data_IF_753975080045
#
_entry.id   IF_753975080045
#
_cell.length_a   1.000
_cell.length_b   1.000
_cell.length_c   1.000
_cell.angle_alpha   90.00
_cell.angle_beta   90.00
_cell.angle_gamma   90.00
#
_symmetry.space_group_name_H-M   'P 1'
#
loop_
_entity.id
_entity.type
_entity.pdbx_description
1 polymer ?
#
# COMPACT_ATOMS: atom_id res chain seq x y z
N UNK A 1 -19.59 4.57 -9.46
CA UNK A 1 -18.54 5.31 -8.14
C UNK A 1 -17.70 5.66 -8.27
N UNK A 2 -16.57 5.80 -7.99
CA UNK A 2 -14.92 6.22 -8.13
C UNK A 2 -14.89 4.89 -7.41
N UNK A 3 -13.02 4.36 -8.30
CA UNK A 3 -12.58 3.45 -7.31
C UNK A 3 -11.64 3.47 -5.90
N UNK A 4 -11.80 5.05 -5.39
CA UNK A 4 -11.05 5.21 -4.67
C UNK A 4 -12.38 5.01 -2.98
N UNK A 5 -13.99 5.42 -3.63
CA UNK A 5 -14.49 4.78 -2.74
C UNK A 5 -15.53 3.59 -2.74
N UNK A 6 -15.06 3.03 -3.18
CA UNK A 6 -15.30 1.25 -3.46
C UNK A 6 -13.86 0.79 -2.53
N UNK A 7 -13.16 1.25 -2.39
CA UNK A 7 -11.39 0.86 -1.43
C UNK A 7 -12.16 1.21 -0.33
N UNK A 8 -12.50 2.74 0.09
CA UNK A 8 -12.50 2.90 1.31
C UNK A 8 -14.17 2.01 2.46
N UNK A 9 -14.83 1.88 1.57
CA UNK A 9 -16.12 0.64 1.69
C UNK A 9 -15.38 -0.74 2.10
N UNK A 10 -14.42 -1.08 1.29
CA UNK A 10 -13.83 -2.29 1.63
C UNK A 10 -13.23 -2.51 2.81
N UNK A 11 -12.11 -1.32 3.05
CA UNK A 11 -11.78 -0.96 4.36
C UNK A 11 -12.53 -1.07 5.87
N UNK A 12 -13.87 -0.23 5.65
CA UNK A 12 -14.71 -0.41 6.64
C UNK A 12 -15.81 -1.59 6.73
N UNK A 13 -15.72 -2.57 6.04
CA UNK A 13 -16.25 -4.11 6.30
C UNK A 13 -15.57 -4.54 7.53
N UNK A 14 -14.20 -4.47 7.84
CA UNK A 14 -13.71 -4.90 9.01
C UNK A 14 -14.15 -4.47 10.21
N UNK A 15 -14.09 -3.18 10.52
CA UNK A 15 -14.57 -2.27 11.62
C UNK A 15 -14.55 -0.93 11.12
N UNK A 16 -15.94 0.09 11.96
CA UNK A 16 -15.80 1.14 12.14
C UNK A 16 -14.52 1.55 12.14
N UNK A 17 -14.03 3.44 11.26
CA UNK A 17 -12.67 3.75 11.05
C UNK A 17 -12.80 5.55 11.34
N UNK A 18 -12.07 5.61 11.71
CA UNK A 18 -11.74 7.44 11.59
C UNK A 18 -11.32 7.50 9.87
N UNK A 19 -11.57 8.67 9.03
CA UNK A 19 -10.49 9.22 8.18
C UNK A 19 -9.00 9.08 8.55
N UNK A 20 -8.73 9.18 9.33
CA UNK A 20 -7.23 9.14 9.71
C UNK A 20 -6.68 7.76 9.62
N UNK A 21 -7.29 6.63 10.66
CA UNK A 21 -7.21 5.07 9.94
C UNK A 21 -7.31 4.67 8.77
N UNK A 22 -8.45 4.78 8.41
CA UNK A 22 -8.43 4.87 6.61
C UNK A 22 -7.38 5.04 5.62
N UNK A 23 -6.85 6.42 5.84
CA UNK A 23 -5.50 6.68 5.08
C UNK A 23 -4.80 5.68 5.45
N UNK A 24 -4.00 5.31 6.99
CA UNK A 24 -3.23 4.89 7.32
C UNK A 24 -3.18 3.49 6.52
N UNK A 25 -4.45 2.57 6.39
CA UNK A 25 -4.54 1.59 6.23
C UNK A 25 -4.21 2.02 4.36
N UNK A 26 -5.12 2.85 3.60
CA UNK A 26 -4.78 2.64 1.96
C UNK A 26 -3.51 2.99 1.90
N UNK A 27 -2.65 3.69 2.05
CA UNK A 27 -1.50 3.54 2.27
C UNK A 27 -1.19 1.93 2.14
N UNK A 28 -1.37 1.08 2.26
CA UNK A 28 -0.62 0.10 2.38
C UNK A 28 -0.36 -0.67 0.95
N UNK A 29 -1.52 -0.09 -0.64
CA UNK A 29 -1.85 -0.67 -1.65
C UNK A 29 -2.47 0.36 -2.25
N UNK A 30 -3.01 1.92 -2.04
CA UNK A 30 -3.54 2.61 -2.90
C UNK A 30 -3.03 4.02 -2.19
N UNK A 31 -2.23 5.35 -3.63
CA UNK A 31 -2.09 6.45 -2.79
C UNK A 31 -3.50 7.27 -2.94
N UNK A 32 -3.16 8.20 -2.22
CA UNK A 32 -4.73 9.21 -1.98
C UNK A 32 -4.19 10.49 -0.98
N UNK A 33 -4.60 11.42 -1.92
CA UNK A 33 -4.43 12.87 -0.68
C UNK A 33 -5.18 12.70 -0.06
N UNK A 34 -5.18 13.44 1.65
CA UNK A 34 -6.28 13.47 2.57
C UNK A 34 -7.43 14.25 1.63
N UNK A 35 -7.78 15.44 0.89
CA UNK A 35 -8.43 15.87 0.52
C UNK A 35 -9.74 14.93 -0.65
N UNK A 36 -8.93 13.99 -1.26
CA UNK A 36 -9.77 12.91 -1.80
C UNK A 36 -10.26 11.80 -0.99
N UNK A 37 -9.28 11.45 0.14
CA UNK A 37 -10.69 11.04 1.15
C UNK A 37 -11.58 11.08 1.27
N UNK A 38 -11.36 12.65 1.90
CA UNK A 38 -12.80 13.40 2.99
C UNK A 38 -13.93 13.78 1.79
N UNK A 39 -13.41 13.79 0.77
CA UNK A 39 -14.24 14.32 -0.76
C UNK A 39 -15.26 13.04 -1.30
N UNK A 40 -14.35 12.22 -0.97
CA UNK A 40 -15.07 10.52 -1.16
C UNK A 40 -15.59 10.20 -0.10
N UNK A 41 -15.25 10.12 1.27
CA UNK A 41 -16.26 10.24 2.23
C UNK A 41 -17.37 10.65 2.67
N UNK A 42 -17.56 12.06 2.38
CA UNK A 42 -18.65 12.95 2.13
C UNK A 42 -19.79 13.23 1.37
N UNK A 43 -19.28 12.39 -0.03
CA UNK A 43 -20.09 11.50 -0.88
C UNK A 43 -21.13 10.24 -0.08
N UNK A 44 -19.78 10.06 0.09
CA UNK A 44 -20.51 7.99 0.35
C UNK A 44 -21.48 7.78 1.66
N UNK A 45 -21.25 9.40 2.71
CA UNK A 45 -21.93 9.99 3.35
C UNK A 45 -23.75 10.39 2.92
N UNK A 46 -23.31 10.92 2.04
CA UNK A 46 -24.59 11.75 1.57
C UNK A 46 -25.38 10.77 0.86
N UNK A 47 -25.01 9.57 -0.02
CA UNK A 47 -25.77 9.01 -0.90
C UNK A 47 -26.25 7.29 -0.25
N UNK A 48 -25.77 7.84 1.62
CA UNK A 48 -25.85 6.09 2.55
C UNK A 48 -25.25 5.10 2.46
N UNK A 49 -24.46 4.82 1.85
CA UNK A 49 -23.42 3.97 2.04
C UNK A 49 -22.70 3.74 3.53
N UNK A 50 -22.34 5.19 4.08
CA UNK A 50 -21.86 5.19 5.20
C UNK A 50 -22.46 5.60 6.27
N UNK A 51 -22.59 5.55 7.40
CA UNK A 51 -23.08 6.69 8.25
C UNK A 51 -21.92 7.12 9.70
N UNK A 52 -22.18 7.86 10.30
CA UNK A 52 -21.09 8.78 10.84
C UNK A 52 -22.29 8.39 12.68
N UNK A 53 -21.29 8.01 13.29
CA UNK A 53 -21.61 8.18 14.99
C UNK A 53 -21.29 9.42 15.07
N UNK A 54 -22.25 10.18 15.49
CA UNK A 54 -21.96 11.58 16.62
C UNK A 54 -22.40 11.20 17.99
N UNK A 55 -21.16 11.18 18.58
CA UNK A 55 -20.57 11.09 19.96
C UNK A 55 -20.85 12.61 20.27
N UNK A 56 -21.48 12.22 21.55
CA UNK A 56 -22.32 13.52 22.41
C UNK A 56 -21.46 14.17 23.16
N UNK A 57 -19.74 13.30 22.95
CA UNK A 57 -18.89 14.46 23.66
C UNK A 57 -18.21 14.88 22.59
N UNK A 58 -17.60 15.97 22.67
CA UNK A 58 -16.69 17.17 22.18
C UNK A 58 -15.53 16.52 20.83
N UNK A 59 -15.73 15.71 21.05
CA UNK A 59 -14.22 14.73 20.40
C UNK A 59 -15.14 15.20 18.71
N UNK A 60 -14.26 15.97 17.70
CA UNK A 60 -14.44 16.54 16.56
C UNK A 60 -14.38 15.28 15.14
N UNK A 61 -13.76 14.11 15.95
CA UNK A 61 -13.04 13.02 15.01
C UNK A 61 -14.76 12.00 14.64
N UNK A 62 -15.08 12.30 13.27
CA UNK A 62 -15.89 11.13 12.63
C UNK A 62 -15.65 9.82 12.64
N UNK A 63 -16.17 9.05 13.29
CA UNK A 63 -16.12 7.58 13.09
C UNK A 63 -17.30 7.04 11.54
N UNK A 64 -16.68 6.53 10.94
CA UNK A 64 -17.43 6.04 9.86
C UNK A 64 -17.65 4.35 9.83
N UNK A 65 -19.33 3.83 9.54
CA UNK A 65 -19.41 2.93 10.00
C UNK A 65 -20.61 2.58 8.37
N UNK A 66 -19.91 1.17 7.91
CA UNK A 66 -20.55 0.56 6.73
C UNK A 66 -21.66 0.72 6.90
N UNK A 67 -22.53 1.02 6.02
CA UNK A 67 -24.67 0.73 5.95
C UNK A 67 -24.72 -0.89 5.14
N UNK A 68 -26.00 -1.22 5.33
CA UNK A 68 -26.36 -2.47 4.52
C UNK A 68 -26.09 -2.30 3.37
N UNK A 69 -26.68 -1.03 2.62
CA UNK A 69 -26.29 -0.72 1.19
C UNK A 69 -24.92 -0.18 0.83
N UNK A 70 -24.34 0.23 1.63
CA UNK A 70 -22.43 0.09 1.48
C UNK A 70 -21.89 -1.53 1.12
N UNK A 71 -22.21 -2.40 2.10
CA UNK A 71 -22.10 -3.40 1.88
C UNK A 71 -22.55 -4.42 0.91
N UNK A 72 -23.91 -4.02 0.16
CA UNK A 72 -24.36 -4.96 -1.12
C UNK A 72 -23.43 -4.00 -2.09
N UNK A 73 -23.39 -3.00 -2.20
CA UNK A 73 -22.00 -2.68 -2.94
C UNK A 73 -21.20 -3.45 -3.04
N UNK A 74 -20.38 -3.47 -1.69
CA UNK A 74 -19.02 -3.55 -1.87
C UNK A 74 -18.99 -5.39 -2.44
N UNK A 75 -20.01 -5.91 -1.98
CA UNK A 75 -20.51 -6.89 -2.27
C UNK A 75 -20.51 -7.46 -4.08
N UNK A 76 -21.35 -6.72 -4.75
CA UNK A 76 -21.53 -6.42 -6.11
C UNK A 76 -19.86 -6.25 -6.35
N UNK A 77 -18.95 -5.67 -5.68
CA UNK A 77 -17.82 -4.71 -6.40
C UNK A 77 -17.21 -5.62 -6.70
N UNK A 78 -16.47 -6.76 -6.10
CA UNK A 78 -15.37 -7.64 -5.41
C UNK A 78 -15.82 -9.02 -6.19
N UNK A 79 -16.70 -9.10 -7.01
CA UNK A 79 -17.46 -9.89 -8.10
C UNK A 79 -17.22 -10.01 -9.41
N UNK A 80 -16.54 -8.28 -9.72
CA UNK A 80 -16.16 -7.49 -10.80
C UNK A 80 -14.80 -7.84 -11.34
N UNK A 81 -14.68 -7.73 -12.47
CA UNK A 81 -13.40 -8.04 -13.18
C UNK A 81 -12.17 -6.67 -12.70
N UNK A 82 -11.29 -7.71 -11.93
CA UNK A 82 -10.36 -6.46 -11.24
C UNK A 82 -9.12 -6.04 -12.55
N UNK A 83 -9.48 -4.78 -12.79
CA UNK A 83 -8.31 -4.47 -13.94
C UNK A 83 -6.88 -4.79 -13.86
N UNK A 84 -5.90 -4.68 -14.45
CA UNK A 84 -4.61 -4.64 -14.26
C UNK A 84 -4.50 -3.17 -13.48
N UNK A 85 -3.31 -3.38 -12.60
CA UNK A 85 -2.41 -2.32 -12.17
C UNK A 85 -1.63 -1.53 -12.97
N UNK A 86 -1.51 -0.21 -13.14
CA UNK A 86 -0.61 0.35 -13.50
C UNK A 86 1.02 -0.08 -12.43
N UNK A 87 1.83 -0.24 -13.53
CA UNK A 87 3.46 -0.41 -13.35
C UNK A 87 3.91 1.17 -13.67
N UNK A 88 4.24 2.15 -13.22
CA UNK A 88 5.13 3.58 -13.62
C UNK A 88 6.22 3.12 -12.48
N UNK A 89 7.77 3.02 -12.84
CA UNK A 89 8.93 2.86 -12.45
C UNK A 89 9.69 3.74 -13.00
N UNK A 90 10.23 5.23 -12.45
CA UNK A 90 11.14 6.03 -12.95
C UNK A 90 12.67 5.22 -13.10
N UNK A 91 12.76 4.29 -11.48
CA UNK A 91 14.02 3.98 -11.59
C UNK A 91 14.42 2.86 -12.71
N UNK A 92 13.47 1.40 -12.68
CA UNK A 92 13.60 0.94 -13.75
C UNK A 92 14.04 1.91 -15.28
N UNK A 93 13.20 3.17 -15.80
CA UNK A 93 13.73 3.70 -16.74
C UNK A 93 15.33 3.89 -16.72
N UNK A 94 15.81 4.18 -15.57
CA UNK A 94 16.52 4.62 -15.46
C UNK A 94 17.96 3.34 -15.37
N UNK A 95 18.01 2.69 -14.84
CA UNK A 95 18.51 1.46 -14.64
C UNK A 95 18.58 0.94 -16.44
N UNK A 96 17.58 1.05 -17.03
CA UNK A 96 17.20 0.80 -18.77
C UNK A 96 18.38 1.20 -19.42
N UNK A 97 19.02 2.24 -19.26
CA UNK A 97 20.23 2.81 -19.89
C UNK A 97 21.84 2.71 -18.88
N UNK A 98 21.59 1.70 -18.20
CA UNK A 98 22.47 1.65 -17.19
C UNK A 98 24.21 1.18 -17.97
N UNK A 99 24.19 0.50 -19.32
CA UNK A 99 25.06 0.09 -20.08
C UNK A 99 25.98 1.89 -20.92
N UNK A 100 25.19 2.62 -20.68
CA UNK A 100 25.91 4.07 -20.97
C UNK A 100 26.28 5.17 -19.53
N UNK A 101 25.58 4.72 -18.96
CA UNK A 101 26.14 5.33 -17.51
C UNK A 101 28.00 4.73 -16.85
N UNK A 102 28.12 5.40 -15.85
CA UNK A 102 29.15 5.15 -15.52
C UNK A 102 28.87 4.34 -14.23
N UNK A 103 29.98 3.35 -13.73
CA UNK A 103 29.97 2.86 -12.56
C UNK A 103 29.30 2.99 -11.43
N UNK A 104 29.87 4.38 -10.81
CA UNK A 104 29.61 4.85 -9.88
C UNK A 104 28.15 5.04 -10.14
N UNK A 105 27.97 5.95 -10.81
CA UNK A 105 25.73 6.60 -11.25
C UNK A 105 25.13 5.19 -11.05
N UNK A 106 25.74 4.13 -11.46
CA UNK A 106 24.21 2.96 -11.59
C UNK A 106 24.66 2.23 -9.72
N UNK A 107 25.25 2.52 -9.57
CA UNK A 107 25.24 1.82 -7.99
C UNK A 107 25.24 3.04 -7.30
N UNK A 108 25.34 3.85 -7.52
CA UNK A 108 23.86 5.03 -6.68
C UNK A 108 22.52 5.06 -6.47
N UNK A 109 21.95 4.99 -8.07
CA UNK A 109 20.82 4.81 -8.32
C UNK A 109 20.19 3.08 -7.77
N UNK A 110 20.91 2.02 -7.55
CA UNK A 110 20.89 0.94 -6.47
C UNK A 110 20.48 1.07 -5.36
N UNK A 111 21.72 2.26 -4.74
CA UNK A 111 21.51 2.13 -3.62
C UNK A 111 20.51 2.63 -3.07
N UNK A 112 19.93 3.82 -3.58
CA UNK A 112 18.98 4.90 -3.16
C UNK A 112 17.71 4.13 -3.32
N UNK A 113 17.96 3.15 -4.21
CA UNK A 113 16.47 2.17 -4.42
C UNK A 113 15.93 1.25 -3.06
N UNK A 114 17.74 0.66 -2.81
CA UNK A 114 17.60 -0.34 -1.45
C UNK A 114 17.26 0.51 0.03
N UNK A 115 17.93 1.93 -0.29
CA UNK A 115 17.36 2.03 1.08
C UNK A 115 16.17 2.66 1.20
N UNK A 116 15.37 3.07 0.21
CA UNK A 116 13.99 3.23 0.43
C UNK A 116 13.34 1.67 0.51
N UNK A 117 14.15 0.84 -0.03
CA UNK A 117 13.51 -0.43 0.02
C UNK A 117 12.92 -1.16 1.62
N UNK A 118 14.63 -0.70 2.33
CA UNK A 118 14.25 -1.23 3.30
C UNK A 118 13.63 -0.35 4.48
N UNK A 119 13.31 1.17 4.20
CA UNK A 119 12.37 1.87 5.26
C UNK A 119 11.11 1.05 4.89
N UNK A 120 10.54 0.92 3.75
CA UNK A 120 9.31 0.51 3.72
C UNK A 120 9.35 -1.07 4.32
N UNK A 121 10.39 -1.90 3.56
CA UNK A 121 10.13 -3.18 5.22
C UNK A 121 10.02 -3.40 6.08
N UNK A 122 10.69 -2.24 6.87
CA UNK A 122 11.04 -1.97 8.06
C UNK A 122 9.55 -1.82 8.77
N UNK A 123 8.68 -0.49 8.40
CA UNK A 123 7.30 0.05 8.50
C UNK A 123 6.14 -0.86 7.78
N UNK A 124 6.43 -2.03 6.88
CA UNK A 124 5.22 -3.39 7.34
C UNK A 124 5.58 -4.40 7.80
N UNK A 125 7.34 -4.51 8.53
CA UNK A 125 7.58 -5.36 9.32
C UNK A 125 6.56 -4.84 10.84
N UNK A 126 7.08 -3.78 11.30
CA UNK A 126 6.34 -3.11 12.19
C UNK A 126 4.87 -3.06 12.28
N UNK A 127 3.92 -3.22 11.13
CA UNK A 127 2.68 -3.53 11.16
C UNK A 127 2.07 -5.05 11.22
N UNK A 128 2.99 -5.42 10.86
CA UNK A 128 2.89 -7.11 10.53
C UNK A 128 2.84 -7.61 12.37
N UNK A 129 4.05 -6.78 13.11
CA UNK A 129 4.30 -7.39 14.35
C UNK A 129 2.54 -7.09 15.28
N UNK A 130 2.34 -6.02 14.54
CA UNK A 130 1.13 -5.43 15.27
C UNK A 130 -0.31 -6.22 15.09
N UNK A 131 -0.17 -7.07 14.36
CA UNK A 131 -1.61 -8.20 13.75
C UNK A 131 -0.69 -9.27 14.39
N UNK A 132 0.29 -10.08 14.82
CA UNK A 132 0.66 -11.31 15.24
C UNK A 132 0.34 -11.39 16.81
N UNK A 133 0.50 -9.93 17.50
CA UNK A 133 0.39 -9.47 18.57
C UNK A 133 -1.34 -9.54 19.00
N UNK A 134 -2.56 -9.73 18.03
CA UNK A 134 -3.60 -9.79 18.11
C UNK A 134 -3.93 -11.53 18.81
N UNK A 135 -4.24 -11.36 20.02
CA UNK A 135 -5.08 -13.16 20.55
C UNK A 135 -6.30 -12.96 20.61
N UNK A 136 -7.38 -12.20 20.56
CA UNK A 136 -8.48 -12.57 20.26
C UNK A 136 -9.04 -13.13 19.03
N UNK A 137 -9.51 -14.07 18.73
CA UNK A 137 -9.52 -14.72 17.25
C UNK A 137 -10.80 -13.63 16.46
N UNK A 138 -11.56 -13.02 16.76
CA UNK A 138 -12.37 -12.45 16.15
C UNK A 138 -11.46 -11.09 15.68
N UNK A 139 -10.71 -10.65 16.29
CA UNK A 139 -9.75 -9.21 15.95
C UNK A 139 -9.15 -9.79 14.63
N UNK A 140 -8.62 -11.01 15.40
CA UNK A 140 -7.41 -12.07 13.97
C UNK A 140 -8.45 -11.92 12.89
N UNK A 141 -9.52 -12.73 12.61
CA UNK A 141 -10.26 -12.40 11.68
C UNK A 141 -10.37 -11.34 10.99
N UNK A 142 -10.89 -10.27 11.48
CA UNK A 142 -11.20 -9.21 10.72
C UNK A 142 -9.61 -8.73 9.91
N UNK A 143 -8.97 -8.83 10.56
CA UNK A 143 -7.48 -8.62 10.21
C UNK A 143 -6.37 -9.78 8.91
N UNK A 144 -7.21 -10.45 8.96
CA UNK A 144 -6.98 -11.68 7.77
C UNK A 144 -6.72 -10.88 6.36
N UNK A 145 -7.31 -10.26 6.24
CA UNK A 145 -7.02 -9.20 4.87
C UNK A 145 -5.73 -8.36 4.52
N UNK A 146 -5.83 -7.83 6.14
CA UNK A 146 -4.75 -6.91 6.13
C UNK A 146 -3.28 -7.48 5.95
N UNK A 147 -3.44 -8.28 6.61
CA UNK A 147 -2.35 -9.18 6.88
C UNK A 147 -2.16 -9.64 5.74
N UNK A 148 -2.97 -10.30 4.91
CA UNK A 148 -1.78 -11.10 3.34
C UNK A 148 -1.65 -9.70 2.61
N UNK A 149 -1.89 -8.45 2.68
CA UNK A 149 -1.69 -7.62 1.92
C UNK A 149 -0.36 -6.79 2.81
N UNK A 150 -0.27 -6.73 3.81
CA UNK A 150 0.98 -6.67 4.84
C UNK A 150 2.30 -7.56 4.05
N UNK A 151 2.13 -9.10 3.79
CA UNK A 151 2.56 -10.50 3.77
C UNK A 151 2.86 -9.87 2.22
N UNK A 152 2.49 -9.60 1.62
CA UNK A 152 2.16 -9.34 -0.33
C UNK A 152 3.46 -8.36 -0.28
N UNK A 153 3.31 -6.85 0.98
CA UNK A 153 4.37 -5.85 0.43
C UNK A 153 5.65 -6.29 1.19
N UNK A 154 5.80 -7.27 2.47
CA UNK A 154 7.28 -7.31 2.74
C UNK A 154 7.73 -8.74 2.09
N UNK A 155 7.07 -9.39 1.31
CA UNK A 155 7.81 -10.14 0.31
C UNK A 155 8.59 -9.37 -1.04
N UNK A 156 7.36 -8.59 -1.62
CA UNK A 156 8.16 -7.49 -2.77
C UNK A 156 8.95 -6.46 -2.37
N UNK A 157 9.24 -6.15 -0.99
CA UNK A 157 10.21 -5.50 -0.43
C UNK A 157 11.38 -5.89 -0.57
N UNK A 158 11.93 -7.56 -0.17
CA UNK A 158 12.53 -8.53 0.40
C UNK A 158 13.39 -8.93 -1.24
N UNK A 159 12.23 -9.28 -2.05
CA UNK A 159 12.73 -9.58 -3.51
C UNK A 159 13.28 -8.31 -4.34
N UNK A 160 13.05 -6.93 -4.07
CA UNK A 160 13.49 -6.20 -4.82
C UNK A 160 14.84 -5.73 -4.35
N UNK A 161 15.33 -6.05 -2.86
CA UNK A 161 16.12 -6.05 -2.44
C UNK A 161 17.12 -7.19 -2.98
N UNK A 162 16.85 -8.31 -2.89
CA UNK A 162 17.88 -9.21 -3.22
C UNK A 162 18.09 -8.88 -5.13
N UNK A 163 17.35 -8.82 -6.01
CA UNK A 163 17.22 -8.24 -7.16
C UNK A 163 18.48 -6.71 -6.75
N UNK A 164 18.27 -5.79 -6.66
CA UNK A 164 19.21 -4.80 -6.15
C UNK A 164 20.57 -5.24 -6.08
N UNK A 165 20.61 -6.29 -4.97
CA UNK A 165 22.14 -7.14 -4.64
C UNK A 165 22.53 -8.27 -5.84
N UNK A 166 21.72 -8.67 -6.53
CA UNK A 166 22.33 -9.07 -7.87
C UNK A 166 22.53 -8.20 -9.13
N UNK A 167 21.81 -6.97 -8.96
CA UNK A 167 22.29 -5.84 -9.97
C UNK A 167 23.80 -5.67 -9.73
N UNK A 168 24.09 -5.18 -8.92
CA UNK A 168 24.71 -4.49 -8.22
C UNK A 168 26.25 -5.99 -8.91
N UNK A 169 25.76 -6.91 -8.56
CA UNK A 169 27.40 -8.15 -8.90
C UNK A 169 27.16 -7.85 -10.54
N UNK A 170 26.00 -8.22 -11.22
CA UNK A 170 25.95 -8.02 -12.65
C UNK A 170 26.89 -6.73 -12.83
N UNK A 171 26.74 -5.38 -12.43
CA UNK A 171 27.50 -4.11 -12.59
C UNK A 171 29.02 -4.32 -12.72
N UNK A 172 29.58 -5.19 -11.36
CA UNK A 172 30.72 -4.79 -10.75
C UNK A 172 31.22 -6.17 -11.98
N UNK A 173 30.81 -7.05 -12.05
CA UNK A 173 31.36 -7.74 -13.23
C UNK A 173 31.70 -7.27 -14.60
N UNK A 174 30.64 -6.39 -15.34
CA UNK A 174 30.74 -5.78 -16.73
C UNK A 174 31.69 -5.10 -16.38
N UNK A 175 31.99 -3.71 -15.07
CA UNK A 175 32.95 -2.93 -15.30
C UNK A 175 34.54 -3.75 -15.29
N UNK A 176 34.57 -4.96 -14.30
CA UNK A 176 35.70 -5.68 -14.23
C UNK A 176 36.01 -5.87 -16.27
N UNK A 177 35.34 -6.46 -16.44
CA UNK A 177 35.86 -7.05 -18.13
C UNK A 177 36.10 -5.52 -18.80
N UNK A 178 35.63 -4.76 -18.57
CA UNK A 178 36.30 -3.26 -19.65
C UNK A 178 37.67 -2.70 -19.46
N UNK A 179 37.85 -3.23 -18.40
CA UNK A 179 39.10 -2.28 -17.75
C UNK A 179 40.20 -3.65 -18.37
N UNK A 180 39.64 -4.80 -18.56
CA UNK A 180 41.04 -6.27 -19.58
C UNK A 180 41.07 -5.98 -21.03
N UNK A 181 40.35 -4.83 -21.43
CA UNK A 181 40.76 -4.73 -22.85
C UNK A 181 41.38 -3.25 -22.88
#
# INVERSE_FOLDING_TARGET
MNTLSYILLCMLVRKPCTGYELKQYLALFWEAHHSQIYTSLAKLLKDEYVSVETDDTHTQKKIYHLTKKGEEVVNLWIQEETKEPSQKDEFLAKIYVASILDKHTVKGLLFERRQHQLKILKQNQEKQEQIEQLSDPVEQNRNFGRFLVIQRRIRICEEELRWCQWAEEQVEQLFSKKLSI
#
